data_IF_700492093019
#
_entry.id   IF_700492093019
#
_cell.length_a   1.000
_cell.length_b   1.000
_cell.length_c   1.000
_cell.angle_alpha   90.00
_cell.angle_beta   90.00
_cell.angle_gamma   90.00
#
_symmetry.space_group_name_H-M   'P 1'
#
loop_
_entity.id
_entity.type
_entity.pdbx_description
1 polymer ?
#
# COMPACT_ATOMS: atom_id res chain seq x y z
N UNK A 1 -21.23 -6.66 -9.51
CA UNK A 1 -20.81 -8.48 -9.39
C UNK A 1 -21.25 -8.52 -10.87
N UNK A 2 -22.56 -7.79 -12.00
CA UNK A 2 -22.63 -8.49 -12.96
C UNK A 2 -21.40 -8.24 -14.32
N UNK A 3 -20.39 -7.30 -13.97
CA UNK A 3 -19.41 -6.87 -14.79
C UNK A 3 -18.18 -8.10 -14.69
N UNK A 4 -18.01 -8.27 -13.04
CA UNK A 4 -16.92 -9.32 -12.10
C UNK A 4 -17.20 -10.34 -13.15
N UNK A 5 -18.38 -11.21 -12.65
CA UNK A 5 -18.70 -12.26 -13.46
C UNK A 5 -18.84 -12.10 -15.05
N UNK A 6 -19.19 -11.38 -15.63
CA UNK A 6 -19.18 -11.71 -17.02
C UNK A 6 -17.56 -11.87 -17.50
N UNK A 7 -16.70 -11.11 -16.57
CA UNK A 7 -15.25 -10.75 -16.80
C UNK A 7 -14.32 -12.41 -16.45
N UNK A 8 -14.90 -13.03 -15.81
CA UNK A 8 -14.57 -13.90 -15.16
C UNK A 8 -14.83 -15.22 -15.65
N UNK A 9 -15.79 -15.06 -16.26
CA UNK A 9 -16.72 -16.21 -17.42
C UNK A 9 -17.28 -17.02 -16.25
N UNK A 10 -17.71 -16.54 -15.26
CA UNK A 10 -18.59 -17.46 -14.15
C UNK A 10 -19.97 -16.68 -13.71
N UNK A 11 -20.45 -17.43 -13.39
CA UNK A 11 -22.28 -17.88 -12.71
C UNK A 11 -22.43 -16.43 -11.55
N UNK A 12 -22.94 -15.64 -12.01
CA UNK A 12 -23.38 -14.46 -10.75
C UNK A 12 -23.40 -14.82 -9.50
N UNK A 13 -24.72 -15.68 -9.82
CA UNK A 13 -24.97 -16.84 -8.61
C UNK A 13 -23.71 -17.08 -7.63
N UNK A 14 -22.72 -18.01 -8.50
CA UNK A 14 -21.62 -18.81 -7.95
C UNK A 14 -20.92 -17.57 -7.12
N UNK A 15 -20.67 -16.24 -7.15
CA UNK A 15 -19.90 -15.39 -6.82
C UNK A 15 -20.55 -14.84 -5.51
N UNK A 16 -21.87 -14.50 -5.56
CA UNK A 16 -22.91 -14.47 -4.31
C UNK A 16 -22.39 -15.94 -3.55
N UNK A 17 -22.47 -17.05 -4.02
CA UNK A 17 -22.45 -18.14 -2.91
C UNK A 17 -21.01 -18.08 -2.47
N UNK A 18 -20.40 -17.78 -3.13
CA UNK A 18 -18.62 -17.71 -2.95
C UNK A 18 -18.00 -16.91 -1.86
N UNK A 19 -18.57 -15.19 -2.29
CA UNK A 19 -18.42 -14.00 -1.53
C UNK A 19 -19.05 -13.50 -0.70
N UNK A 20 -20.28 -13.90 -0.59
CA UNK A 20 -21.70 -13.55 0.27
C UNK A 20 -21.68 -11.90 -0.94
N UNK A 21 -21.46 -10.81 -0.48
CA UNK A 21 -21.37 -9.76 -1.27
C UNK A 21 -20.16 -8.83 -1.83
N UNK A 22 -20.83 -7.95 -2.93
CA UNK A 22 -19.51 -6.91 -3.54
C UNK A 22 -18.45 -6.49 -2.19
N UNK A 23 -18.73 -6.11 -1.20
CA UNK A 23 -18.14 -5.26 0.24
C UNK A 23 -17.17 -6.68 0.58
N UNK A 24 -17.79 -8.34 0.79
CA UNK A 24 -17.16 -8.97 1.73
C UNK A 24 -15.92 -9.20 -0.02
N UNK A 25 -16.57 -9.63 -0.80
CA UNK A 25 -15.50 -9.59 -2.27
C UNK A 25 -14.23 -8.58 -2.38
N UNK A 26 -14.57 -7.60 -1.99
CA UNK A 26 -13.71 -6.55 -2.25
C UNK A 26 -12.57 -6.72 -0.86
N UNK A 27 -13.46 -6.97 0.10
CA UNK A 27 -12.68 -7.11 1.38
C UNK A 27 -11.31 -8.40 1.29
N UNK A 28 -11.89 -9.69 0.93
CA UNK A 28 -10.93 -10.53 0.33
C UNK A 28 -9.82 -10.51 -0.73
N UNK A 29 -10.11 -9.59 -1.58
CA UNK A 29 -9.65 -9.12 -2.65
C UNK A 29 -8.53 -8.62 -1.72
N UNK A 30 -8.58 -6.97 -1.24
CA UNK A 30 -7.82 -6.02 -0.71
C UNK A 30 -7.19 -7.24 0.06
N UNK A 31 -7.45 -7.76 1.14
CA UNK A 31 -6.63 -8.84 1.89
C UNK A 31 -5.49 -9.53 1.42
N UNK A 32 -5.81 -10.01 0.40
CA UNK A 32 -5.02 -10.99 -0.68
C UNK A 32 -4.01 -10.40 -1.17
N UNK A 33 -4.59 -9.43 -1.76
CA UNK A 33 -3.56 -8.34 -2.61
C UNK A 33 -2.32 -7.49 -1.61
N UNK A 34 -2.70 -7.20 -0.32
CA UNK A 34 -1.92 -6.96 0.61
C UNK A 34 -0.84 -8.12 1.11
N UNK A 35 -2.05 -9.38 1.53
CA UNK A 35 -0.91 -10.19 1.71
C UNK A 35 0.07 -10.93 0.51
N UNK A 36 0.27 -11.00 -0.61
CA UNK A 36 1.10 -10.65 -1.64
C UNK A 36 1.93 -9.58 -1.57
N UNK A 37 2.00 -8.50 -1.53
CA UNK A 37 2.79 -7.55 -0.89
C UNK A 37 3.82 -7.23 0.01
N UNK A 38 3.18 -7.83 1.40
CA UNK A 38 3.56 -8.37 2.30
C UNK A 38 4.50 -9.17 2.20
N UNK A 39 4.23 -10.26 1.68
CA UNK A 39 5.40 -11.80 1.19
C UNK A 39 5.89 -11.15 0.49
N UNK A 40 6.36 -10.56 -0.27
CA UNK A 40 7.11 -9.52 -1.53
C UNK A 40 8.21 -8.87 -1.20
N UNK A 41 7.48 -8.13 -0.08
CA UNK A 41 8.37 -6.45 0.47
C UNK A 41 8.37 -7.09 1.97
N UNK A 42 9.09 -7.94 2.77
CA UNK A 42 9.05 -7.58 4.14
C UNK A 42 9.17 -7.02 4.95
N UNK A 43 8.65 -6.34 6.20
CA UNK A 43 9.06 -5.55 6.83
C UNK A 43 10.79 -5.08 7.00
N UNK A 44 11.45 -4.13 7.35
CA UNK A 44 12.69 -3.98 7.64
C UNK A 44 12.80 -2.62 8.43
N UNK A 45 14.22 -2.73 9.30
CA UNK A 45 14.37 -1.78 10.04
C UNK A 45 15.55 -0.67 9.41
N UNK A 46 15.90 -0.91 7.75
CA UNK A 46 16.24 -0.37 7.01
C UNK A 46 15.20 0.13 6.14
N UNK A 47 14.39 1.39 6.46
CA UNK A 47 13.45 2.20 5.88
C UNK A 47 13.55 2.68 4.80
N UNK A 48 15.21 3.45 4.16
CA UNK A 48 15.34 4.09 2.93
C UNK A 48 15.19 2.63 1.71
N UNK A 49 16.01 1.58 2.12
CA UNK A 49 15.94 0.50 1.29
C UNK A 49 14.52 -0.04 1.35
N UNK A 50 13.50 -0.34 2.53
CA UNK A 50 12.63 -0.82 2.73
C UNK A 50 11.13 0.02 1.74
N UNK A 51 11.52 1.48 1.72
CA UNK A 51 10.63 2.63 0.88
C UNK A 51 11.17 2.44 -0.54
N UNK A 52 12.08 1.89 -0.94
CA UNK A 52 12.61 1.38 -2.88
C UNK A 52 12.02 0.05 -3.07
N UNK A 53 11.79 -0.95 -1.90
CA UNK A 53 11.15 -1.99 -2.47
C UNK A 53 10.02 -1.57 -2.42
N UNK A 54 9.52 -1.23 -1.38
CA UNK A 54 7.62 -0.70 -1.74
C UNK A 54 7.28 -0.11 -3.40
N UNK A 55 8.64 0.91 -3.49
CA UNK A 55 8.20 1.85 -4.60
C UNK A 55 8.10 0.98 -6.09
N UNK A 56 9.42 0.05 -5.77
CA UNK A 56 9.36 -0.99 -6.95
C UNK A 56 8.23 -1.69 -7.28
N UNK A 57 7.58 -2.43 -6.10
CA UNK A 57 6.52 -3.26 -6.06
C UNK A 57 5.12 -2.32 -6.58
N UNK A 58 4.82 -1.28 -6.22
CA UNK A 58 3.87 -0.69 -6.57
C UNK A 58 4.13 0.05 -8.09
N UNK A 59 5.26 0.27 -8.47
CA UNK A 59 5.01 0.84 -10.15
C UNK A 59 4.68 -0.91 -10.65
N UNK A 60 4.99 -2.25 -10.00
CA UNK A 60 4.74 -2.87 -10.97
C UNK A 60 3.36 -3.52 -10.66
N UNK A 61 2.66 -2.95 -9.60
CA UNK A 61 1.44 -3.44 -9.10
C UNK A 61 0.71 -2.66 -8.27
N UNK A 62 0.39 -1.52 -9.57
CA UNK A 62 -0.81 -0.27 -9.22
C UNK A 62 -1.75 -0.81 -7.90
N UNK A 63 -2.50 -1.72 -9.03
CA UNK A 63 -3.67 -2.14 -8.59
C UNK A 63 -3.71 -2.37 -6.79
N UNK A 64 -2.52 -2.59 -5.68
CA UNK A 64 -2.43 -2.62 -4.70
C UNK A 64 -2.84 -0.82 -4.01
N UNK A 65 -2.07 -0.15 -4.28
CA UNK A 65 -2.44 1.45 -3.51
C UNK A 65 -3.73 1.82 -4.66
N UNK A 66 -4.41 1.38 -5.59
CA UNK A 66 -5.71 1.63 -6.34
C UNK A 66 -6.92 0.96 -5.32
N UNK A 67 -7.14 0.02 -4.93
CA UNK A 67 -7.75 -0.94 -3.97
C UNK A 67 -7.45 0.26 -2.53
N UNK A 68 -6.05 0.40 -1.71
CA UNK A 68 -6.47 0.77 -0.81
C UNK A 68 -6.83 2.39 -0.71
N UNK A 69 -6.57 2.79 -1.62
CA UNK A 69 -7.32 4.40 -2.16
C UNK A 69 -8.77 3.72 -2.18
N UNK A 70 -9.45 3.45 -2.99
CA UNK A 70 -10.66 3.01 -2.86
C UNK A 70 -11.50 3.21 -1.76
N UNK A 71 -11.05 1.82 -0.61
CA UNK A 71 -11.36 1.53 0.82
C UNK A 71 -11.09 2.75 1.29
N UNK A 72 -10.58 3.96 0.73
CA UNK A 72 -9.85 5.25 1.93
C UNK A 72 -11.38 5.86 1.79
N UNK A 73 -11.47 6.47 0.15
CA UNK A 73 -12.87 6.67 -0.26
C UNK A 73 -14.45 6.47 0.34
N UNK A 74 -14.35 5.16 0.54
CA UNK A 74 -15.46 4.06 0.73
C UNK A 74 -15.89 4.22 2.33
N UNK A 75 -14.98 3.93 3.11
CA UNK A 75 -14.91 3.83 3.82
C UNK A 75 -14.61 4.50 4.98
N UNK A 76 -13.89 5.53 4.64
CA UNK A 76 -12.94 6.71 5.51
C UNK A 76 -12.54 6.11 6.97
N UNK A 77 -12.96 6.41 7.95
CA UNK A 77 -12.19 6.47 9.54
C UNK A 77 -13.16 5.27 9.91
N UNK A 78 -14.04 4.59 9.64
CA UNK A 78 -14.84 3.55 10.05
C UNK A 78 -13.90 2.09 9.83
N UNK A 79 -14.09 1.10 11.04
CA UNK A 79 -13.54 -0.13 10.98
C UNK A 79 -13.43 -0.80 9.65
N UNK A 80 -11.83 -1.25 8.98
CA UNK A 80 -12.00 -1.90 8.01
C UNK A 80 -12.41 -3.68 8.20
N UNK A 81 -12.47 -3.89 6.79
CA UNK A 81 -12.56 -5.76 6.87
C UNK A 81 -11.40 -6.31 7.38
N UNK A 82 -11.07 -7.37 8.38
CA UNK A 82 -9.69 -7.77 9.00
C UNK A 82 -8.65 -6.87 9.28
N UNK A 83 -9.21 -5.44 9.78
CA UNK A 83 -8.63 -4.37 10.66
C UNK A 83 -7.58 -4.88 12.08
N UNK A 84 -7.73 -6.54 12.44
CA UNK A 84 -7.29 -6.70 13.63
C UNK A 84 -6.05 -6.95 12.69
N UNK A 85 -6.19 -8.05 12.00
CA UNK A 85 -5.56 -9.10 11.00
C UNK A 85 -4.07 -7.83 10.25
N UNK A 86 -4.59 -6.17 10.06
CA UNK A 86 -3.90 -5.72 8.88
C UNK A 86 -3.21 -4.92 10.24
N UNK A 87 -3.33 -4.54 11.27
CA UNK A 87 -3.41 -3.57 12.23
C UNK A 87 -1.83 -4.38 12.58
N UNK A 88 -2.02 -5.92 12.92
CA UNK A 88 -1.03 -6.70 13.43
C UNK A 88 0.43 -6.52 12.18
N UNK A 89 0.01 -6.81 10.92
CA UNK A 89 1.10 -6.58 10.25
C UNK A 89 1.66 -5.09 10.04
N UNK A 90 0.94 -4.32 10.15
CA UNK A 90 1.62 -2.69 10.41
C UNK A 90 2.20 -2.51 11.76
N UNK A 91 2.08 -3.51 12.52
CA UNK A 91 3.02 -3.28 14.17
C UNK A 91 3.92 -4.23 13.94
N UNK A 92 4.38 -5.11 12.97
CA UNK A 92 5.32 -5.72 12.57
C UNK A 92 6.46 -5.03 11.63
N UNK A 93 6.10 -3.78 10.77
CA UNK A 93 6.72 -2.92 10.35
C UNK A 93 7.23 -1.71 11.60
N UNK A 94 6.37 -1.51 12.46
CA UNK A 94 6.91 -0.66 13.27
C UNK A 94 8.01 -1.27 14.17
N UNK A 95 8.03 -2.57 14.97
CA UNK A 95 8.87 -3.21 15.48
C UNK A 95 9.95 -3.28 14.83
N UNK A 96 9.84 -3.90 13.66
CA UNK A 96 10.99 -3.90 12.58
C UNK A 96 11.68 -2.43 12.46
N UNK A 97 11.20 -1.39 12.27
CA UNK A 97 11.49 0.17 12.38
C UNK A 97 12.20 0.31 13.42
N UNK A 98 11.82 0.17 14.72
CA UNK A 98 11.90 0.20 16.11
C UNK A 98 13.34 -0.44 16.41
N UNK A 99 13.61 -1.67 15.51
CA UNK A 99 14.53 -2.58 15.83
C UNK A 99 16.22 -1.66 14.94
N UNK A 100 15.85 -0.72 13.97
CA UNK A 100 16.82 -0.58 13.08
C UNK A 100 17.50 1.02 13.90
N UNK A 101 17.00 1.49 15.28
CA UNK A 101 17.86 2.72 15.31
C UNK A 101 16.89 2.91 16.88
N UNK A 102 17.98 3.36 18.01
CA UNK A 102 17.52 4.18 18.93
C UNK A 102 16.98 5.34 18.96
N UNK A 103 15.77 5.86 19.07
CA UNK A 103 14.33 7.19 18.95
C UNK A 103 13.84 7.29 18.13
N UNK A 104 13.01 8.14 18.57
CA UNK A 104 11.62 8.77 17.79
C UNK A 104 10.78 7.88 17.48
N UNK A 105 9.69 8.48 17.01
CA UNK A 105 7.99 7.54 17.07
C UNK A 105 8.28 6.82 15.68
N UNK A 106 8.46 5.63 15.66
CA UNK A 106 8.65 4.59 14.79
C UNK A 106 7.18 4.96 13.60
N UNK A 107 6.29 4.77 14.50
CA UNK A 107 5.05 5.16 13.85
C UNK A 107 4.85 5.52 12.68
N UNK A 108 4.80 6.88 13.24
CA UNK A 108 4.97 7.85 12.34
C UNK A 108 6.24 7.90 11.01
N UNK A 109 7.28 7.53 11.73
CA UNK A 109 8.19 7.30 10.47
C UNK A 109 8.01 6.28 9.68
N UNK A 110 7.20 5.27 10.01
CA UNK A 110 6.59 4.10 9.22
C UNK A 110 5.86 4.54 8.21
N UNK A 111 4.93 5.26 9.08
CA UNK A 111 3.49 6.12 8.11
C UNK A 111 3.89 6.71 7.20
N UNK A 112 4.52 7.85 7.49
CA UNK A 112 5.43 8.82 6.16
C UNK A 112 6.33 7.66 5.20
N UNK A 113 6.64 6.68 5.79
CA UNK A 113 7.13 6.01 5.02
C UNK A 113 6.77 5.13 3.81
N UNK A 114 5.52 4.79 3.89
CA UNK A 114 4.33 4.33 3.30
C UNK A 114 3.99 5.09 2.39
N UNK A 115 3.60 6.22 2.61
CA UNK A 115 3.23 7.41 2.13
C UNK A 115 3.95 7.65 0.62
N UNK A 116 5.32 8.15 1.32
CA UNK A 116 6.72 8.58 0.44
C UNK A 116 6.34 7.59 -0.64
N UNK A 117 6.90 6.18 -0.07
CA UNK A 117 6.79 4.76 -1.62
C UNK A 117 5.56 4.86 -2.21
N UNK A 118 4.41 5.55 -2.23
CA UNK A 118 3.25 5.39 -3.01
C UNK A 118 3.14 6.12 -3.63
N UNK A 119 2.78 7.62 -2.88
CA UNK A 119 2.41 8.75 -3.45
C UNK A 119 2.04 9.13 -4.54
N UNK A 120 3.64 9.29 -5.51
CA UNK A 120 3.51 9.59 -6.78
C UNK A 120 3.20 8.80 -7.73
N UNK A 121 2.89 7.44 -7.75
CA UNK A 121 2.45 6.11 -8.10
C UNK A 121 0.33 6.63 -8.19
N UNK A 122 0.37 6.76 -7.16
CA UNK A 122 -1.21 7.19 -6.34
C UNK A 122 -1.70 8.15 -6.67
N UNK A 123 -0.87 9.45 -7.22
CA UNK A 123 -1.12 10.70 -8.08
C UNK A 123 -0.35 10.88 -9.25
N UNK A 124 -0.83 10.55 -9.93
CA UNK A 124 0.03 10.48 -11.68
C UNK A 124 0.15 11.88 -12.20
N UNK A 125 -0.95 12.45 -12.25
CA UNK A 125 -1.14 13.66 -12.38
C UNK A 125 -0.91 14.96 -11.63
N UNK A 126 -0.72 15.04 -10.17
CA UNK A 126 0.02 15.48 -9.12
C UNK A 126 1.46 15.64 -9.66
N UNK A 127 1.86 14.47 -9.91
CA UNK A 127 3.66 13.87 -9.43
C UNK A 127 3.85 14.78 -11.41
N UNK A 128 2.99 14.81 -12.64
CA UNK A 128 3.37 14.97 -13.71
C UNK A 128 3.20 17.09 -14.06
N UNK A 129 1.93 17.30 -13.14
CA UNK A 129 1.87 18.60 -13.22
C UNK A 129 3.38 19.25 -11.95
N UNK A 130 3.65 18.53 -11.29
CA UNK A 130 4.66 19.14 -10.09
C UNK A 130 6.26 19.51 -11.15
N UNK A 131 6.36 18.17 -11.34
CA UNK A 131 7.78 17.59 -11.50
C UNK A 131 7.81 17.71 -12.93
N UNK A 132 6.76 17.76 -13.93
CA UNK A 132 6.85 18.10 -15.07
C UNK A 132 6.75 16.79 -15.66
N UNK A 133 6.64 16.85 -17.22
CA UNK A 133 5.76 15.32 -18.39
C UNK A 133 7.11 14.68 -18.35
N UNK A 134 8.25 15.33 -18.27
CA UNK A 134 9.28 14.53 -17.78
C UNK A 134 10.40 13.30 -17.14
N UNK A 135 9.63 13.79 -16.12
CA UNK A 135 10.12 13.23 -14.87
C UNK A 135 9.35 12.38 -14.79
N UNK A 136 10.08 10.87 -14.62
CA UNK A 136 9.97 9.58 -15.01
C UNK A 136 9.33 9.18 -12.95
N UNK A 137 8.94 7.82 -12.96
CA UNK A 137 9.20 7.08 -11.87
C UNK A 137 10.38 6.84 -11.47
N UNK A 138 11.22 6.49 -12.57
CA UNK A 138 12.18 5.79 -12.57
C UNK A 138 13.57 6.90 -11.38
N UNK A 139 13.65 8.49 -12.55
CA UNK A 139 13.97 9.13 -11.30
C UNK A 139 13.48 9.54 -9.77
N UNK A 140 12.48 8.91 -9.71
CA UNK A 140 12.01 9.21 -8.02
C UNK A 140 12.40 8.38 -7.09
N UNK A 141 12.93 7.12 -8.09
CA UNK A 141 13.19 6.07 -7.09
C UNK A 141 14.15 6.16 -6.08
N UNK A 142 15.13 6.73 -6.33
CA UNK A 142 16.17 7.06 -5.35
C UNK A 142 16.22 7.95 -4.24
N UNK A 143 15.02 9.46 -4.92
CA UNK A 143 14.72 10.03 -4.42
C UNK A 143 13.18 9.64 -3.35
N UNK A 144 12.90 9.13 -3.19
CA UNK A 144 12.48 8.41 -2.34
C UNK A 144 12.82 7.45 -1.04
N UNK A 145 14.15 7.19 -1.61
CA UNK A 145 15.12 6.62 -0.80
C UNK A 145 15.69 7.65 0.25
N UNK A 146 15.97 8.72 -0.55
CA UNK A 146 17.29 10.15 0.00
C UNK A 146 15.91 10.63 1.43
N UNK A 147 14.45 10.83 0.86
CA UNK A 147 13.66 11.49 1.60
C UNK A 147 13.26 10.64 3.19
N UNK A 148 12.89 9.80 2.43
CA UNK A 148 12.67 8.55 4.16
C UNK A 148 13.93 8.73 5.03
N UNK A 149 15.04 8.86 4.38
CA UNK A 149 16.76 9.17 5.26
C UNK A 149 16.67 10.27 6.12
N UNK A 150 15.82 11.04 5.75
CA UNK A 150 16.10 12.36 6.28
C UNK A 150 14.32 12.52 7.52
N UNK A 151 14.31 11.78 7.37
CA UNK A 151 12.61 11.33 8.19
C UNK A 151 13.61 11.91 9.81
N UNK A 152 12.63 12.72 10.73
CA UNK A 152 13.67 12.49 12.53
C UNK A 152 13.58 11.52 13.26
N UNK A 153 14.61 11.43 13.35
CA UNK A 153 14.97 10.27 14.78
C UNK A 153 14.70 10.38 16.06
N UNK A 154 14.30 11.66 16.67
CA UNK A 154 14.48 12.16 17.45
C UNK A 154 15.01 11.45 19.16
#
# INVERSE_FOLDING_TARGET
MDRIAAQAKANKRALYDYFGDKNKLFAVVVERVLADLAEAVPPSGDLPGYAERLFDYHRAHPEALRLVMWEALEIGEQPVPAEEARTRHYQDKVDSAASGGQGGDARTRVFFTLALAGWSIAMPQLRRMVLGPGHSLEDLRGEVARAVASLPRE
#
